data_IF_536073746541
#
_entry.id   IF_536073746541
#
_cell.length_a   1.000
_cell.length_b   1.000
_cell.length_c   1.000
_cell.angle_alpha   90.00
_cell.angle_beta   90.00
_cell.angle_gamma   90.00
#
_symmetry.space_group_name_H-M   'P 1'
#
loop_
_entity.id
_entity.type
_entity.pdbx_description
1 polymer ?
#
# COMPACT_ATOMS: atom_id res chain seq x y z
N UNK A 1 5.02 -71.88 59.90
CA UNK A 1 3.91 -71.48 58.89
C UNK A 1 4.02 -70.21 58.32
N UNK A 2 4.81 -70.34 56.96
CA UNK A 2 4.93 -69.19 56.08
C UNK A 2 4.89 -69.58 54.85
N UNK A 3 3.80 -69.17 54.00
CA UNK A 3 2.86 -69.33 53.14
C UNK A 3 3.91 -68.01 51.90
N UNK A 4 4.37 -68.49 51.02
CA UNK A 4 5.23 -67.52 49.92
C UNK A 4 4.10 -67.16 49.19
N UNK A 5 3.50 -65.79 48.79
CA UNK A 5 2.28 -65.66 47.98
C UNK A 5 3.46 -65.37 46.84
N UNK A 6 3.18 -66.51 45.40
CA UNK A 6 3.89 -65.71 44.13
C UNK A 6 3.38 -64.69 43.22
N UNK A 7 4.17 -63.75 43.25
CA UNK A 7 3.38 -62.93 42.26
C UNK A 7 3.36 -62.74 40.75
N UNK A 8 2.63 -63.57 39.94
CA UNK A 8 2.48 -63.67 38.72
C UNK A 8 2.68 -62.50 37.57
N UNK A 9 3.61 -61.57 37.63
CA UNK A 9 3.71 -60.48 36.30
C UNK A 9 3.63 -61.00 35.50
N UNK A 10 2.53 -61.02 34.37
CA UNK A 10 2.31 -60.83 32.91
C UNK A 10 2.93 -59.83 32.80
N UNK A 11 4.38 -60.14 32.13
CA UNK A 11 5.23 -59.03 31.08
C UNK A 11 4.44 -58.54 30.11
N UNK A 12 3.58 -57.96 29.43
CA UNK A 12 3.20 -57.36 28.39
C UNK A 12 4.12 -56.83 27.13
N UNK A 13 4.02 -57.42 26.07
CA UNK A 13 5.16 -57.52 25.19
C UNK A 13 4.71 -56.07 24.09
N UNK A 14 5.02 -54.88 25.17
CA UNK A 14 4.95 -54.12 23.78
C UNK A 14 5.81 -53.94 22.75
N UNK A 15 5.42 -53.98 21.31
CA UNK A 15 5.91 -54.12 19.87
C UNK A 15 6.88 -53.30 19.80
N UNK A 16 7.89 -53.37 19.50
CA UNK A 16 8.84 -52.29 19.28
C UNK A 16 9.32 -51.60 17.54
N UNK A 17 9.19 -50.66 17.45
CA UNK A 17 9.57 -50.19 16.00
C UNK A 17 10.79 -51.03 15.46
N UNK A 18 10.78 -51.23 14.15
CA UNK A 18 11.54 -51.93 13.15
C UNK A 18 13.18 -50.67 12.75
N UNK A 19 13.91 -50.87 12.97
CA UNK A 19 14.60 -50.01 12.20
C UNK A 19 14.46 -50.08 10.77
N UNK A 20 13.63 -50.93 9.94
CA UNK A 20 13.13 -51.40 8.69
C UNK A 20 12.23 -50.65 8.42
N UNK A 21 11.25 -50.11 9.12
CA UNK A 21 9.99 -48.81 9.25
C UNK A 21 10.52 -47.80 9.18
N UNK A 22 11.28 -47.40 10.15
CA UNK A 22 11.95 -46.22 10.15
C UNK A 22 12.85 -45.37 9.40
N UNK A 23 13.24 -46.60 8.64
CA UNK A 23 14.11 -46.11 7.59
C UNK A 23 13.66 -46.09 6.62
N UNK A 24 12.31 -46.48 5.83
CA UNK A 24 11.14 -46.58 5.01
C UNK A 24 10.52 -45.14 5.11
N UNK A 25 10.00 -44.59 6.59
CA UNK A 25 8.79 -43.55 6.59
C UNK A 25 10.09 -42.47 6.58
N UNK A 26 11.54 -42.34 6.60
CA UNK A 26 12.01 -41.31 6.68
C UNK A 26 12.86 -40.82 4.89
N UNK A 27 12.36 -42.14 4.43
CA UNK A 27 12.56 -42.31 2.96
C UNK A 27 11.64 -41.27 2.31
N UNK A 28 10.08 -41.97 2.67
CA UNK A 28 9.13 -41.57 2.40
C UNK A 28 8.63 -39.85 2.46
N UNK A 29 8.49 -39.74 4.19
CA UNK A 29 8.90 -38.46 3.98
C UNK A 29 9.97 -37.12 3.23
N UNK A 30 11.17 -37.67 3.05
CA UNK A 30 11.75 -36.98 2.44
C UNK A 30 11.70 -36.98 0.76
N UNK A 31 11.07 -37.36 0.15
CA UNK A 31 10.34 -37.69 -1.31
C UNK A 31 8.97 -36.60 -0.95
N UNK A 32 8.05 -37.09 -0.23
CA UNK A 32 7.15 -36.12 0.15
C UNK A 32 7.55 -34.58 0.21
N UNK A 33 8.58 -34.19 0.81
CA UNK A 33 8.72 -32.68 1.58
C UNK A 33 9.58 -32.57 -0.20
N UNK A 34 10.34 -32.35 -0.56
CA UNK A 34 10.46 -31.74 -1.87
C UNK A 34 9.31 -31.52 -2.94
N UNK A 35 8.38 -32.84 -3.22
CA UNK A 35 7.27 -32.69 -4.03
C UNK A 35 6.40 -30.87 -3.60
N UNK A 36 6.00 -31.19 -2.07
CA UNK A 36 5.35 -30.36 -1.49
C UNK A 36 5.59 -28.93 -1.52
N UNK A 37 6.84 -28.51 -1.71
CA UNK A 37 7.47 -27.47 -1.85
C UNK A 37 7.14 -27.11 -3.18
N UNK A 38 7.63 -27.48 -4.54
CA UNK A 38 7.12 -27.44 -5.41
C UNK A 38 5.70 -27.07 -5.94
N UNK A 39 5.01 -27.86 -5.59
CA UNK A 39 3.36 -27.74 -5.35
C UNK A 39 2.69 -26.29 -4.80
N UNK A 40 3.04 -26.19 -3.46
CA UNK A 40 2.80 -24.76 -2.84
C UNK A 40 3.53 -23.48 -3.24
N UNK A 41 4.46 -23.52 -3.74
CA UNK A 41 5.47 -22.06 -4.42
C UNK A 41 5.31 -21.08 -2.67
N UNK A 42 5.60 -21.60 -1.53
CA UNK A 42 5.44 -20.51 -0.66
C UNK A 42 6.34 -18.69 -0.46
N UNK A 43 7.22 -18.95 -1.87
CA UNK A 43 7.33 -17.40 -2.20
C UNK A 43 6.35 -16.39 -2.67
N UNK A 44 5.80 -16.92 -3.72
CA UNK A 44 4.10 -16.82 -4.14
C UNK A 44 3.08 -16.75 -3.28
N UNK A 45 3.10 -17.28 -2.26
CA UNK A 45 2.11 -17.58 -0.94
C UNK A 45 2.06 -16.03 0.07
N UNK A 46 3.35 -16.12 0.37
CA UNK A 46 3.70 -14.50 0.67
C UNK A 46 3.75 -13.55 -0.22
N UNK A 47 3.98 -13.80 -1.46
CA UNK A 47 3.75 -12.18 -2.56
C UNK A 47 2.33 -12.48 -2.15
N UNK A 48 1.33 -12.89 -2.27
CA UNK A 48 -0.29 -12.76 -2.28
C UNK A 48 -0.91 -12.15 -0.91
N UNK A 49 0.09 -12.69 0.29
CA UNK A 49 -0.71 -12.12 1.37
C UNK A 49 0.16 -10.88 1.82
N UNK A 50 0.81 -10.43 0.96
CA UNK A 50 1.61 -9.01 0.90
C UNK A 50 0.66 -7.99 0.16
N UNK A 51 0.11 -8.74 -1.03
CA UNK A 51 -0.51 -7.77 -1.80
C UNK A 51 -2.37 -7.94 -1.23
N UNK A 52 -2.52 -8.86 -0.68
CA UNK A 52 -3.71 -8.71 -0.11
C UNK A 52 -4.05 -7.69 1.24
N UNK A 53 -2.65 -7.54 2.13
CA UNK A 53 -1.87 -6.53 2.98
C UNK A 53 -2.62 -5.09 2.40
N UNK A 54 -1.80 -4.88 1.08
CA UNK A 54 -1.78 -3.77 0.23
C UNK A 54 -3.48 -3.26 -0.29
N UNK A 55 -4.22 -4.06 -0.58
CA UNK A 55 -5.47 -4.24 -0.79
C UNK A 55 -6.41 -3.45 0.50
N UNK A 56 -6.29 -4.54 2.16
CA UNK A 56 -6.61 -3.78 3.10
C UNK A 56 -6.39 -2.26 3.64
N UNK A 57 -4.58 -2.07 3.07
CA UNK A 57 -4.21 -1.05 3.53
C UNK A 57 -4.96 -0.04 2.47
N UNK A 58 -5.16 0.14 1.39
CA UNK A 58 -5.44 1.72 0.33
C UNK A 58 -6.95 1.79 1.07
N UNK A 59 -7.90 0.26 0.87
CA UNK A 59 -8.81 0.53 1.65
C UNK A 59 -9.63 1.33 2.85
N UNK A 60 -8.34 0.87 3.93
CA UNK A 60 -8.42 1.56 5.27
C UNK A 60 -8.09 3.08 5.60
N UNK A 61 -7.00 3.35 4.33
CA UNK A 61 -6.64 5.12 4.21
C UNK A 61 -7.74 5.41 3.49
N UNK A 62 -8.46 4.72 2.30
CA UNK A 62 -9.52 6.11 1.74
C UNK A 62 -10.68 6.24 2.29
N UNK A 63 -10.92 5.05 3.17
CA UNK A 63 -12.38 5.20 3.94
C UNK A 63 -11.93 6.74 5.22
N UNK A 64 -10.66 6.58 5.72
CA UNK A 64 -9.82 7.42 6.81
C UNK A 64 -10.27 8.96 6.20
N UNK A 65 -9.73 8.91 4.87
CA UNK A 65 -9.91 10.14 4.34
C UNK A 65 -11.03 10.64 3.85
N UNK A 66 -12.28 9.77 3.42
CA UNK A 66 -13.35 9.69 3.32
C UNK A 66 -14.23 10.18 4.49
N UNK A 67 -13.62 9.69 5.20
CA UNK A 67 -14.28 10.71 6.52
C UNK A 67 -14.08 12.74 6.96
N UNK A 68 -12.70 12.87 6.62
CA UNK A 68 -12.02 13.79 6.63
C UNK A 68 -12.99 14.92 6.24
N UNK A 69 -13.12 14.08 4.99
CA UNK A 69 -13.55 14.89 3.41
C UNK A 69 -15.52 15.28 3.86
N UNK A 70 -15.93 14.66 5.00
CA UNK A 70 -17.26 14.55 5.24
C UNK A 70 -17.65 15.61 6.82
N UNK A 71 -16.31 15.33 7.45
CA UNK A 71 -15.87 16.05 9.05
C UNK A 71 -15.98 17.83 8.64
N UNK A 72 -15.58 18.06 7.45
CA UNK A 72 -14.96 19.85 6.89
C UNK A 72 -15.44 19.91 5.86
N UNK A 73 -15.99 21.56 6.14
CA UNK A 73 -16.38 21.63 5.05
C UNK A 73 -15.52 22.37 3.95
N UNK A 74 -13.99 22.37 4.46
CA UNK A 74 -12.80 23.03 3.70
C UNK A 74 -11.71 21.79 4.61
N UNK A 75 -11.95 20.86 4.30
CA UNK A 75 -10.83 19.35 4.50
C UNK A 75 -9.65 20.04 3.75
N UNK A 76 -8.38 19.67 4.68
CA UNK A 76 -6.98 19.88 4.25
C UNK A 76 -6.73 18.56 3.93
N UNK A 77 -6.22 18.16 2.41
CA UNK A 77 -5.68 16.58 2.12
C UNK A 77 -4.34 16.93 2.25
N UNK A 78 -3.58 18.07 2.72
CA UNK A 78 -2.18 18.46 2.80
C UNK A 78 -1.14 18.94 3.42
N UNK A 79 -2.28 19.60 5.28
CA UNK A 79 -1.06 19.79 5.71
C UNK A 79 -1.03 21.36 5.95
N UNK A 80 -1.38 22.30 5.10
CA UNK A 80 -1.27 23.65 5.02
C UNK A 80 -0.30 24.19 4.10
N UNK A 81 -0.32 25.15 3.35
CA UNK A 81 0.73 25.67 2.47
C UNK A 81 0.69 26.28 1.10
N UNK A 82 0.04 24.95 0.18
CA UNK A 82 0.27 24.60 -0.90
C UNK A 82 0.95 23.18 -1.15
N UNK A 83 0.39 22.39 -1.22
CA UNK A 83 1.42 20.24 -1.28
C UNK A 83 -0.11 20.22 -2.03
N UNK A 84 -1.46 20.08 -2.27
CA UNK A 84 -2.59 19.16 -3.56
C UNK A 84 -2.33 20.44 -4.44
N UNK A 85 -2.35 19.63 -5.67
CA UNK A 85 -3.02 20.99 -6.78
C UNK A 85 -4.09 21.70 -6.48
N UNK A 86 -4.22 22.68 -6.85
CA UNK A 86 -5.85 23.77 -6.63
C UNK A 86 -6.22 23.93 -8.13
N UNK A 87 -7.24 23.61 -8.63
CA UNK A 87 -7.78 23.92 -9.54
C UNK A 87 -8.96 25.61 -9.41
N UNK A 88 -9.44 26.02 -8.76
CA UNK A 88 -9.17 27.15 -7.87
C UNK A 88 -8.63 27.68 -6.77
N UNK A 89 -8.88 28.86 -6.16
CA UNK A 89 -8.04 29.56 -5.25
C UNK A 89 -9.07 29.15 -4.34
N UNK A 90 -9.13 28.18 -3.49
CA UNK A 90 -10.06 28.16 -2.19
C UNK A 90 -10.59 29.23 -1.09
N UNK A 91 -11.31 29.35 -0.15
CA UNK A 91 -11.56 30.38 0.21
C UNK A 91 -10.85 30.79 1.82
N UNK A 92 -9.56 31.91 1.47
CA UNK A 92 -8.75 31.49 2.55
C UNK A 92 -6.94 31.51 2.19
N UNK A 93 -7.05 31.19 0.77
CA UNK A 93 -5.64 30.66 -0.04
C UNK A 93 -5.90 31.48 -1.17
N UNK A 94 -3.90 32.66 -0.31
CA UNK A 94 -3.89 33.09 -1.17
C UNK A 94 -2.95 33.19 -2.58
N UNK A 95 -2.66 31.86 -3.26
CA UNK A 95 -1.94 31.68 -4.30
C UNK A 95 -2.60 30.45 -4.34
N UNK A 96 -3.24 30.33 -5.30
CA UNK A 96 -2.82 28.48 -6.93
C UNK A 96 -1.71 27.88 -6.31
N UNK A 97 -1.72 26.75 -5.88
CA UNK A 97 -0.84 25.77 -6.65
C UNK A 97 -1.18 25.22 -7.83
N UNK A 98 0.13 25.33 -8.56
CA UNK A 98 -0.17 25.04 -9.82
C UNK A 98 0.77 23.72 -9.79
N UNK A 99 1.77 23.54 -8.80
CA UNK A 99 2.65 21.87 -8.37
C UNK A 99 1.74 21.07 -7.50
N UNK A 100 1.30 19.92 -8.31
CA UNK A 100 0.77 18.94 -7.13
C UNK A 100 2.63 18.05 -6.94
N UNK A 101 1.96 17.48 -5.93
CA UNK A 101 3.03 16.55 -5.33
C UNK A 101 2.50 14.91 -4.86
N UNK A 102 3.56 14.00 -5.71
CA UNK A 102 3.90 12.50 -5.72
C UNK A 102 4.20 12.45 -3.67
N UNK A 103 3.30 11.64 -3.18
CA UNK A 103 4.10 11.70 -2.01
C UNK A 103 4.17 10.06 -1.79
N UNK A 104 5.33 9.33 -0.87
CA UNK A 104 5.41 8.18 -1.21
C UNK A 104 5.52 7.32 0.37
N UNK A 105 5.31 6.39 0.49
CA UNK A 105 5.43 5.71 1.97
C UNK A 105 6.35 5.03 2.29
N UNK A 106 7.95 6.14 1.89
CA UNK A 106 9.04 5.54 2.16
C UNK A 106 9.69 6.11 3.35
N UNK A 107 9.97 5.28 4.37
CA UNK A 107 10.80 5.41 5.37
C UNK A 107 12.21 6.46 5.45
N UNK A 108 12.78 6.92 3.98
CA UNK A 108 14.22 7.30 3.32
C UNK A 108 13.65 8.55 3.01
N UNK A 109 15.10 8.95 2.03
CA UNK A 109 14.62 10.15 0.84
C UNK A 109 14.74 10.12 -0.20
N UNK A 110 13.32 10.46 -1.18
CA UNK A 110 13.16 10.22 -2.80
C UNK A 110 13.67 11.70 -3.09
N UNK A 111 14.48 11.86 -3.98
CA UNK A 111 14.96 13.20 -4.46
C UNK A 111 14.47 13.31 -5.80
N UNK A 112 13.82 12.87 -6.44
CA UNK A 112 12.87 12.86 -7.61
C UNK A 112 14.15 13.71 -8.52
N UNK A 113 14.43 13.41 -9.24
CA UNK A 113 15.64 14.34 -9.95
C UNK A 113 15.12 13.83 -11.61
N UNK A 114 14.74 15.01 -12.40
CA UNK A 114 14.30 15.24 -13.80
C UNK A 114 12.82 15.85 -13.77
N UNK A 115 12.61 15.70 -14.93
CA UNK A 115 10.89 16.23 -15.18
C UNK A 115 10.17 15.04 -14.85
N UNK A 116 9.17 15.70 -14.22
CA UNK A 116 8.26 15.34 -13.34
C UNK A 116 7.53 14.46 -14.15
N UNK A 117 6.35 13.24 -13.95
CA UNK A 117 5.77 12.31 -14.45
C UNK A 117 4.67 13.54 -15.34
N UNK A 118 3.60 12.81 -16.38
CA UNK A 118 2.70 13.20 -16.82
C UNK A 118 1.81 12.78 -16.16
N UNK A 119 0.75 13.91 -15.26
CA UNK A 119 -0.51 13.41 -14.29
C UNK A 119 -1.81 13.44 -14.96
N UNK A 120 -2.51 12.09 -14.33
CA UNK A 120 -3.73 11.88 -15.10
C UNK A 120 -4.90 12.99 -14.96
N UNK A 121 -5.74 12.52 -15.18
CA UNK A 121 -6.56 13.56 -16.66
C UNK A 121 -7.81 13.95 -15.52
N UNK A 122 -7.98 14.04 -14.11
CA UNK A 122 -8.46 14.66 -12.88
C UNK A 122 -7.94 15.59 -12.73
N UNK A 123 -6.09 15.61 -12.75
CA UNK A 123 -5.70 16.80 -12.19
C UNK A 123 -5.43 17.94 -13.08
N UNK A 124 -5.64 19.10 -12.36
CA UNK A 124 -5.68 20.50 -13.05
C UNK A 124 -4.11 21.13 -13.33
N UNK A 125 -3.90 21.50 -14.49
CA UNK A 125 -2.44 21.85 -15.30
C UNK A 125 -2.45 20.73 -15.94
N UNK A 126 -3.05 19.58 -16.45
CA UNK A 126 -2.86 18.70 -17.38
C UNK A 126 -1.43 18.39 -17.29
N UNK A 127 -0.46 18.27 -18.91
CA UNK A 127 0.65 16.90 -18.15
C UNK A 127 1.91 17.91 -17.81
N UNK A 128 1.30 19.20 -16.99
CA UNK A 128 2.52 20.13 -15.95
C UNK A 128 2.12 19.97 -14.55
N UNK A 129 1.60 19.23 -14.20
CA UNK A 129 0.67 19.46 -12.89
C UNK A 129 1.68 18.94 -12.09
N UNK A 130 2.94 17.91 -12.00
CA UNK A 130 4.15 17.47 -11.24
C UNK A 130 4.88 18.32 -10.86
N UNK A 131 4.61 19.64 -11.79
CA UNK A 131 6.14 20.84 -12.00
C UNK A 131 7.68 20.45 -12.71
N UNK A 132 8.28 20.92 -12.72
CA UNK A 132 9.64 21.17 -13.57
C UNK A 132 10.33 20.34 -12.79
N UNK A 133 11.50 19.90 -13.14
CA UNK A 133 12.61 18.87 -12.69
C UNK A 133 12.94 18.93 -11.03
N UNK A 134 13.01 18.02 -10.54
CA UNK A 134 13.83 17.87 -9.42
C UNK A 134 12.66 18.66 -8.08
N UNK A 135 11.75 18.48 -8.20
CA UNK A 135 10.07 18.98 -7.04
C UNK A 135 9.35 18.38 -7.39
N UNK A 136 8.80 16.95 -8.06
CA UNK A 136 7.94 16.76 -8.00
C UNK A 136 7.06 16.08 -6.85
N UNK A 137 7.95 16.04 -6.04
CA UNK A 137 7.88 14.41 -4.83
C UNK A 137 7.78 15.14 -3.42
N UNK A 138 7.28 14.50 -2.81
CA UNK A 138 7.45 14.44 -1.30
C UNK A 138 7.70 13.18 -0.73
N UNK A 139 8.23 13.52 0.56
CA UNK A 139 8.26 12.52 1.71
C UNK A 139 7.35 12.63 2.91
N UNK A 140 6.82 11.76 3.46
CA UNK A 140 7.07 12.29 5.28
C UNK A 140 8.17 12.94 5.51
N UNK A 141 7.66 12.82 7.01
CA UNK A 141 9.40 13.36 8.01
C UNK A 141 9.72 12.40 8.49
N UNK A 142 11.26 12.72 8.26
CA UNK A 142 12.01 11.12 8.75
C UNK A 142 11.76 10.27 10.27
N UNK A 143 11.36 9.54 9.71
CA UNK A 143 10.85 8.32 10.73
C UNK A 143 9.28 8.89 11.39
N UNK A 144 8.72 9.62 10.71
CA UNK A 144 7.72 9.64 10.47
C UNK A 144 6.66 9.34 9.54
N UNK A 145 6.91 8.72 8.99
CA UNK A 145 6.11 7.55 7.69
C UNK A 145 4.90 7.51 7.70
N UNK A 146 4.62 6.97 8.94
CA UNK A 146 3.32 6.24 9.45
C UNK A 146 2.83 6.77 10.84
N UNK A 147 3.05 8.19 10.83
CA UNK A 147 1.90 9.46 12.20
C UNK A 147 1.06 9.68 10.95
N UNK A 148 -0.31 10.34 11.80
CA UNK A 148 -1.29 10.34 11.12
C UNK A 148 -1.66 11.80 12.19
N UNK A 149 -0.86 12.17 12.15
CA UNK A 149 -0.43 13.80 12.53
C UNK A 149 -0.34 15.06 11.72
N UNK A 150 -0.45 14.81 10.51
CA UNK A 150 0.06 15.59 9.19
C UNK A 150 1.70 15.82 9.05
N UNK A 151 2.86 14.46 9.99
CA UNK A 151 3.95 14.57 9.26
C UNK A 151 4.19 13.43 8.75
N UNK A 152 3.33 12.34 8.45
CA UNK A 152 3.16 11.35 7.73
C UNK A 152 3.66 11.09 6.07
N UNK A 153 3.67 10.19 5.54
CA UNK A 153 3.90 9.88 4.42
C UNK A 153 2.20 10.48 3.59
N UNK A 154 1.06 10.54 3.98
CA UNK A 154 0.24 11.37 3.73
C UNK A 154 0.18 12.66 4.80
N UNK A 155 0.24 13.67 3.90
CA UNK A 155 0.19 15.19 5.11
C UNK A 155 -0.90 15.55 5.64
N UNK A 156 -1.89 14.37 5.75
CA UNK A 156 -3.06 14.80 6.68
C UNK A 156 -3.09 14.92 8.02
N UNK A 157 -3.37 15.62 8.70
CA UNK A 157 -3.99 15.40 10.56
C UNK A 157 -5.12 14.74 10.94
N UNK A 158 -5.32 13.66 10.57
CA UNK A 158 -6.73 12.70 10.89
C UNK A 158 -6.31 13.23 12.62
N UNK A 159 -6.05 13.43 13.46
CA UNK A 159 -5.74 13.73 14.72
C UNK A 159 -6.62 15.08 14.83
N UNK A 160 -6.27 15.77 14.14
CA UNK A 160 -7.24 16.65 14.17
C UNK A 160 -8.90 16.81 14.23
N UNK A 161 -9.32 15.41 14.38
CA UNK A 161 -10.64 15.02 13.60
C UNK A 161 -11.49 14.96 14.78
N UNK A 162 -12.66 15.75 15.28
CA UNK A 162 -13.39 16.30 16.46
C UNK A 162 -14.29 14.65 16.04
N UNK A 163 -14.36 13.29 17.18
CA UNK A 163 -14.30 12.06 16.64
C UNK A 163 -13.23 11.19 16.93
N UNK A 164 -12.92 11.37 17.08
CA UNK A 164 -11.43 10.51 17.68
C UNK A 164 -10.46 10.33 15.98
N UNK A 165 -9.24 10.03 15.76
CA UNK A 165 -9.02 9.40 14.43
C UNK A 165 -9.09 7.96 14.01
N UNK A 166 -9.42 7.94 12.88
CA UNK A 166 -10.15 6.70 12.08
C UNK A 166 -9.00 5.77 11.35
N UNK A 167 -7.66 5.85 11.89
CA UNK A 167 -6.71 5.06 11.49
C UNK A 167 -5.71 5.55 12.75
N UNK A 168 -4.57 4.67 13.33
CA UNK A 168 -4.10 4.80 14.58
C UNK A 168 -2.45 5.07 13.47
N UNK A 169 -2.62 4.51 12.98
CA UNK A 169 -1.10 4.89 11.68
C UNK A 169 -1.21 4.83 10.41
N UNK A 170 -0.74 5.44 9.20
CA UNK A 170 -0.64 5.37 8.17
C UNK A 170 0.13 4.12 7.52
N UNK A 171 -0.57 2.86 6.86
CA UNK A 171 0.06 1.83 6.64
C UNK A 171 1.29 2.08 5.44
N UNK A 172 2.34 1.12 6.03
CA UNK A 172 3.40 1.55 4.85
C UNK A 172 3.85 0.12 4.19
N UNK A 173 4.08 0.17 2.85
CA UNK A 173 4.43 -1.20 2.03
C UNK A 173 4.85 -1.94 2.95
N UNK A 174 5.02 -3.67 2.95
CA UNK A 174 5.02 -4.51 3.79
C UNK A 174 7.01 -4.69 2.95
N UNK A 175 6.99 -4.52 2.06
CA UNK A 175 8.44 -4.53 1.48
C UNK A 175 9.05 -2.94 1.23
N UNK A 176 8.54 -1.94 1.01
CA UNK A 176 8.75 -0.51 1.14
C UNK A 176 10.06 -0.06 0.50
N UNK A 177 10.57 -0.44 -1.08
CA UNK A 177 11.50 -0.62 -1.38
C UNK A 177 11.12 0.25 -2.44
N UNK A 178 12.70 1.26 -2.26
CA UNK A 178 12.58 2.10 -3.19
C UNK A 178 13.91 1.96 -4.15
N UNK A 179 14.05 1.57 -5.37
CA UNK A 179 15.21 0.82 -6.20
C UNK A 179 16.63 2.02 -6.72
N UNK A 180 16.16 3.57 -6.73
CA UNK A 180 16.96 4.04 -6.81
C UNK A 180 16.37 5.40 -5.99
N UNK A 181 17.33 6.73 -6.05
CA UNK A 181 16.98 8.23 -5.73
C UNK A 181 16.02 8.38 -6.18
N UNK A 182 15.35 8.11 -7.40
CA UNK A 182 14.07 9.07 -7.71
C UNK A 182 13.08 7.89 -7.76
N UNK A 183 12.09 7.53 -7.35
CA UNK A 183 11.16 6.20 -7.68
C UNK A 183 10.62 6.30 -8.78
N UNK A 184 10.20 4.85 -8.79
CA UNK A 184 10.02 3.62 -9.74
C UNK A 184 8.68 3.26 -10.47
N UNK A 185 7.88 3.21 -11.11
CA UNK A 185 6.80 2.43 -11.40
C UNK A 185 6.69 0.88 -10.68
N UNK A 186 7.61 0.53 -10.21
CA UNK A 186 7.76 -0.96 -9.93
C UNK A 186 7.72 -0.81 -8.33
N UNK A 187 8.33 0.19 -8.07
CA UNK A 187 8.54 0.12 -6.49
C UNK A 187 7.87 -0.52 -5.53
N UNK A 188 8.05 -1.05 -4.47
CA UNK A 188 7.25 -1.56 -3.90
C UNK A 188 6.94 -0.56 -2.49
N UNK A 189 5.85 0.84 -2.94
CA UNK A 189 5.46 1.60 -2.06
C UNK A 189 4.26 2.28 -2.43
N UNK A 190 3.68 2.49 -1.26
CA UNK A 190 2.72 3.52 -1.89
C UNK A 190 2.58 4.99 -2.18
N UNK A 191 1.56 5.38 -3.23
CA UNK A 191 2.15 6.94 -3.45
C UNK A 191 0.45 7.30 -3.12
N UNK A 192 0.88 8.52 -3.27
CA UNK A 192 -0.54 9.62 -2.61
C UNK A 192 -0.40 10.99 -3.86
N UNK A 193 -1.49 11.12 -4.18
CA UNK A 193 -1.70 12.68 -4.36
C UNK A 193 -3.39 13.30 -4.31
N UNK A 194 -3.28 14.24 -3.88
CA UNK A 194 -4.25 15.16 -4.00
C UNK A 194 -4.84 16.70 -4.76
N UNK A 195 -5.50 16.55 -4.95
CA UNK A 195 -6.22 18.22 -5.68
C UNK A 195 -7.10 18.50 -4.60
N UNK A 196 -7.41 19.94 -4.51
CA UNK A 196 -8.57 20.40 -3.95
C UNK A 196 -9.20 21.85 -4.91
N UNK A 197 -10.45 21.87 -4.90
CA UNK A 197 -11.20 22.48 -5.76
C UNK A 197 -10.94 21.61 -7.26
N UNK A 198 -12.35 21.23 -7.97
CA UNK A 198 -12.35 20.85 -8.84
C UNK A 198 -12.94 21.85 -9.76
N UNK A 199 -13.27 21.86 -11.06
CA UNK A 199 -13.22 23.15 -12.37
C UNK A 199 -14.50 22.29 -13.37
N UNK A 200 -14.91 22.92 -13.89
CA UNK A 200 -15.60 22.16 -14.83
C UNK A 200 -15.10 21.33 -15.88
N UNK A 201 -14.10 21.79 -16.16
CA UNK A 201 -13.13 20.83 -17.32
C UNK A 201 -11.94 19.73 -16.65
N UNK A 202 -11.81 20.21 -15.23
CA UNK A 202 -10.54 19.09 -14.37
C UNK A 202 -11.67 18.41 -13.25
N UNK A 203 -11.49 17.27 -13.56
CA UNK A 203 -12.39 16.45 -12.10
C UNK A 203 -13.36 16.47 -12.48
N UNK A 204 -14.13 16.15 -13.94
CA UNK A 204 -15.44 16.79 -13.94
C UNK A 204 -16.62 15.70 -13.57
N UNK A 205 -17.49 16.14 -12.57
CA UNK A 205 -18.27 14.83 -11.45
C UNK A 205 -17.74 14.61 -11.02
N UNK A 206 -16.56 14.96 -10.40
CA UNK A 206 -16.20 14.53 -8.94
C UNK A 206 -16.16 15.33 -7.92
N UNK A 207 -16.14 15.02 -6.93
CA UNK A 207 -16.48 16.05 -4.95
C UNK A 207 -15.31 17.19 -5.64
N UNK A 208 -15.57 18.52 -4.79
CA UNK A 208 -14.86 19.38 -4.72
C UNK A 208 -12.99 18.82 -4.34
N UNK A 209 -13.02 17.58 -3.60
CA UNK A 209 -11.77 17.77 -2.85
C UNK A 209 -11.75 15.78 -3.53
N UNK A 210 -10.51 15.77 -4.22
CA UNK A 210 -10.27 14.69 -4.75
C UNK A 210 -8.73 13.71 -4.49
N UNK A 211 -8.55 12.47 -4.39
CA UNK A 211 -7.47 11.75 -3.72
C UNK A 211 -7.24 10.83 -4.71
N UNK A 212 -6.07 9.85 -4.51
CA UNK A 212 -5.64 8.73 -5.39
C UNK A 212 -4.64 8.30 -4.57
N UNK A 213 -4.62 7.05 -4.59
CA UNK A 213 -3.21 6.14 -3.46
C UNK A 213 -3.30 4.70 -4.30
N UNK A 214 -1.67 4.63 -5.19
CA UNK A 214 -1.47 3.68 -5.84
C UNK A 214 -0.84 2.83 -5.03
N UNK A 215 -0.51 1.56 -5.54
CA UNK A 215 0.54 0.54 -4.96
C UNK A 215 0.63 -0.43 -6.25
N UNK A 216 1.67 -0.93 -5.59
CA UNK A 216 2.25 -2.16 -6.74
C UNK A 216 1.88 -3.63 -6.56
N UNK A 217 1.43 -4.75 -7.19
CA UNK A 217 1.53 -5.72 -6.69
C UNK A 217 2.34 -6.60 -7.23
N UNK A 218 2.92 -7.80 -6.44
CA UNK A 218 3.81 -9.02 -6.58
C UNK A 218 3.26 -9.92 -7.19
N UNK A 219 2.18 -10.57 -6.54
CA UNK A 219 1.94 -11.90 -6.61
C UNK A 219 1.25 -12.02 -8.35
N UNK A 220 1.38 -13.15 -9.03
CA UNK A 220 0.53 -13.73 -9.77
C UNK A 220 -0.43 -13.30 -9.81
N UNK A 221 -1.46 -13.84 -8.93
CA UNK A 221 -2.67 -14.03 -8.63
C UNK A 221 -3.38 -12.85 -8.92
N UNK A 222 -2.76 -11.48 -8.20
CA UNK A 222 -3.30 -10.64 -8.33
C UNK A 222 -2.95 -9.48 -9.90
N UNK A 223 -1.94 -9.83 -10.67
CA UNK A 223 -0.82 -9.18 -11.27
C UNK A 223 -1.36 -10.03 -12.41
N UNK A 224 -1.16 -11.12 -13.11
CA UNK A 224 -1.82 -11.70 -14.00
C UNK A 224 -2.88 -12.60 -14.23
N UNK A 225 -3.30 -13.48 -13.13
CA UNK A 225 -4.68 -14.32 -13.15
C UNK A 225 -6.06 -13.49 -12.85
N UNK A 226 -6.00 -12.32 -11.78
CA UNK A 226 -7.21 -12.07 -11.11
C UNK A 226 -6.69 -10.48 -12.19
N UNK A 227 -5.57 -10.32 -12.10
CA UNK A 227 -5.00 -9.29 -13.11
C UNK A 227 -5.84 -7.76 -12.46
N UNK A 228 -6.03 -7.41 -11.29
CA UNK A 228 -6.45 -6.66 -10.23
C UNK A 228 -6.03 -4.98 -10.34
N UNK A 229 -4.91 -5.04 -10.91
CA UNK A 229 -4.54 -3.45 -11.38
C UNK A 229 -4.75 -2.89 -12.78
N UNK A 230 -5.35 -3.83 -13.88
CA UNK A 230 -5.43 -3.32 -14.94
C UNK A 230 -7.61 -3.17 -15.02
N UNK A 231 -8.06 -3.52 -13.90
CA UNK A 231 -9.26 -3.99 -13.67
C UNK A 231 -10.10 -3.32 -12.51
N UNK A 232 -9.29 -2.34 -11.55
CA UNK A 232 -10.04 -1.64 -10.91
C UNK A 232 -10.65 -0.25 -11.41
N UNK A 233 -10.09 -0.03 -12.51
CA UNK A 233 -10.92 1.05 -13.47
C UNK A 233 -10.72 2.54 -13.10
N UNK A 234 -9.58 2.55 -13.16
CA UNK A 234 -8.04 3.92 -12.96
C UNK A 234 -7.47 3.70 -14.26
N UNK A 235 -6.55 4.37 -14.28
CA UNK A 235 -5.63 4.91 -15.67
C UNK A 235 -4.14 4.38 -15.71
N UNK A 236 -3.69 3.26 -14.72
CA UNK A 236 -2.62 2.87 -14.63
C UNK A 236 -2.47 1.44 -14.86
N UNK A 237 -2.67 0.15 -15.80
CA UNK A 237 -2.44 -0.77 -15.31
C UNK A 237 -1.53 -1.19 -14.67
N UNK A 238 -0.89 -0.47 -14.75
CA UNK A 238 0.52 -1.41 -13.70
C UNK A 238 0.50 -1.01 -12.21
N UNK A 239 -0.61 -0.33 -11.54
CA UNK A 239 -0.48 -0.27 -10.35
C UNK A 239 -2.05 -0.09 -9.83
N UNK A 240 -2.31 -0.83 -8.47
CA UNK A 240 -3.77 -0.83 -8.18
C UNK A 240 -3.79 0.46 -7.57
N UNK A 241 -5.37 1.29 -8.08
CA UNK A 241 -5.62 2.23 -7.81
C UNK A 241 -6.72 2.45 -7.30
N UNK A 242 -6.38 3.43 -5.94
CA UNK A 242 -7.66 3.74 -4.61
C UNK A 242 -8.18 4.82 -4.43
N UNK A 243 -9.38 5.75 -4.47
CA UNK A 243 -9.10 6.81 -4.02
C UNK A 243 -10.72 7.26 -4.24
N UNK A 244 -10.79 8.57 -4.05
CA UNK A 244 -12.37 9.20 -4.62
C UNK A 244 -11.83 9.42 -6.30
N UNK A 245 -11.62 9.43 -6.63
CA UNK A 245 -10.42 9.65 -7.92
C UNK A 245 -9.43 8.29 -8.26
N UNK A 246 -9.27 8.51 -9.52
CA UNK A 246 -8.49 7.09 -9.94
C UNK A 246 -7.32 7.48 -11.51
N UNK A 247 -7.75 8.74 -11.37
CA UNK A 247 -7.07 9.09 -12.68
C UNK A 247 -6.51 10.66 -12.67
N UNK A 248 -5.53 11.01 -11.69
CA UNK A 248 -5.09 12.09 -10.35
C UNK A 248 -3.80 11.67 -10.56
N UNK A 249 -2.94 10.54 -9.82
CA UNK A 249 -1.58 9.87 -10.01
C UNK A 249 -1.63 9.98 -11.83
N UNK A 250 0.26 9.48 -12.08
CA UNK A 250 0.18 9.71 -13.14
C UNK A 250 0.01 8.09 -14.19
N UNK A 251 -0.26 7.77 -15.44
CA UNK A 251 -0.81 6.71 -15.80
C UNK A 251 0.57 6.29 -16.43
N UNK A 252 1.49 7.09 -16.45
CA UNK A 252 3.32 6.48 -17.00
C UNK A 252 4.09 7.79 -16.71
N UNK A 253 4.91 7.09 -17.18
CA UNK A 253 6.79 8.18 -16.82
C UNK A 253 7.25 8.09 -15.51
N UNK A 254 7.90 8.96 -15.08
CA UNK A 254 8.80 9.18 -13.92
C UNK A 254 7.87 8.37 -13.10
N UNK A 255 8.21 7.94 -11.63
CA UNK A 255 6.88 7.31 -10.43
C UNK A 255 7.94 7.27 -9.40
#
# INVERSE_FOLDING_TARGET
MTSFINFNLKEKHEKGFTLLELLIVIAIIAILSIALVFMLNPAETLKKARDAQRISDLKSVKTALGIILTASSTPSLDGYGSVCLTSTTPAGVTTANASAKISYSYDGTVACTGVGPTAGIDAAGGTAAFGPSGSWCRNGVAGSVSKVDGTGWIPVNLKALTGGTPISSYPVDPVNMVSATTPNASDLVYRYACQNGTSATVGSGKPAYIFEINAVFESNAYTSEDNKMSKDGGDNNGMYESGNSLYLLPASGAF
#
